data_IF_843458315227
#
_entry.id   IF_843458315227
#
_cell.length_a   1.000
_cell.length_b   1.000
_cell.length_c   1.000
_cell.angle_alpha   90.00
_cell.angle_beta   90.00
_cell.angle_gamma   90.00
#
_symmetry.space_group_name_H-M   'P 1'
#
loop_
_entity.id
_entity.type
_entity.pdbx_description
1 polymer ?
#
# COMPACT_ATOMS: atom_id res chain seq x y z
N UNK A 1 -10.44 23.34 2.91
CA UNK A 1 -9.56 22.97 4.64
C UNK A 1 -8.39 23.24 5.33
N UNK A 2 -8.46 23.24 6.11
CA UNK A 2 -6.58 23.28 7.03
C UNK A 2 -6.26 22.13 6.69
N UNK A 3 -5.03 21.90 6.16
CA UNK A 3 -4.21 21.05 5.62
C UNK A 3 -3.78 19.89 6.26
N UNK A 4 -3.75 20.91 8.09
CA UNK A 4 -2.89 19.87 9.09
C UNK A 4 -4.50 18.67 9.89
N UNK A 5 -5.49 19.44 9.62
CA UNK A 5 -6.51 18.75 9.63
C UNK A 5 -6.61 17.58 8.73
N UNK A 6 -6.25 17.59 7.59
CA UNK A 6 -6.60 16.38 6.16
C UNK A 6 -5.44 15.71 6.70
N UNK A 7 -4.46 15.87 7.01
CA UNK A 7 -3.09 14.95 7.36
C UNK A 7 -3.44 14.33 8.19
N UNK A 8 -3.65 14.76 9.86
CA UNK A 8 -3.79 14.28 11.32
C UNK A 8 -5.00 13.55 10.47
N UNK A 9 -6.12 13.46 9.73
CA UNK A 9 -7.69 12.45 9.60
C UNK A 9 -6.73 11.33 8.11
N UNK A 10 -5.94 11.37 7.64
CA UNK A 10 -5.55 10.33 6.93
C UNK A 10 -4.12 9.53 7.79
N UNK A 11 -3.39 10.29 8.66
CA UNK A 11 -2.29 9.70 9.50
C UNK A 11 -3.19 8.58 10.71
N UNK A 12 -4.02 8.88 11.38
CA UNK A 12 -4.85 8.60 12.19
C UNK A 12 -5.43 7.43 11.41
N UNK A 13 -6.26 7.36 10.36
CA UNK A 13 -6.82 6.13 9.61
C UNK A 13 -5.14 5.13 8.94
N UNK A 14 -4.64 5.33 8.69
CA UNK A 14 -3.34 4.59 8.26
C UNK A 14 -2.92 3.76 9.52
N UNK A 15 -2.38 4.74 10.56
CA UNK A 15 -1.92 4.45 11.54
C UNK A 15 -2.92 3.33 12.38
N UNK A 16 -4.11 2.91 12.28
CA UNK A 16 -5.41 2.06 12.48
C UNK A 16 -5.21 1.11 11.19
N UNK A 17 -5.44 1.26 10.55
CA UNK A 17 -5.05 -0.08 9.06
C UNK A 17 -3.63 -0.82 9.67
N UNK A 18 -2.28 0.09 9.58
CA UNK A 18 -1.30 -0.70 9.94
C UNK A 18 -1.33 -1.06 11.48
N UNK A 19 -2.18 -1.06 12.26
CA UNK A 19 -2.06 -2.15 13.45
C UNK A 19 -3.06 -3.41 13.29
N UNK A 20 -4.43 -3.21 12.24
CA UNK A 20 -5.19 -3.80 12.32
C UNK A 20 -4.37 -4.89 11.47
N UNK A 21 -4.00 -4.84 10.42
CA UNK A 21 -3.18 -5.84 9.83
C UNK A 21 -1.77 -6.81 10.44
N UNK A 22 -2.04 -6.65 12.29
CA UNK A 22 -1.20 -7.88 12.84
C UNK A 22 -1.92 -8.74 13.50
N UNK A 23 -3.79 -8.20 13.50
CA UNK A 23 -4.70 -9.19 13.99
C UNK A 23 -5.49 -10.18 13.35
N UNK A 24 -4.99 -10.39 12.39
CA UNK A 24 -5.56 -11.84 11.60
C UNK A 24 -4.15 -12.73 11.49
N UNK A 25 -3.05 -12.29 11.78
CA UNK A 25 -1.87 -13.49 12.12
C UNK A 25 -2.37 -14.63 13.64
N UNK A 26 -2.89 -15.23 13.06
CA UNK A 26 -3.58 -16.86 14.25
C UNK A 26 -2.36 -17.49 14.70
N UNK A 27 -1.83 -17.26 15.69
CA UNK A 27 -0.72 -18.40 16.42
C UNK A 27 -1.53 -19.65 16.57
N UNK A 28 -0.85 -20.96 16.69
CA UNK A 28 -1.48 -22.09 16.73
C UNK A 28 -2.08 -22.55 17.95
N UNK A 29 -2.66 -23.22 18.68
CA UNK A 29 -3.62 -22.81 19.80
C UNK A 29 -2.72 -24.23 20.89
N UNK A 30 -3.10 -25.03 20.16
CA UNK A 30 -2.56 -26.15 20.58
C UNK A 30 -1.03 -26.92 19.99
N UNK A 31 -0.51 -26.38 19.71
CA UNK A 31 0.97 -26.51 19.11
C UNK A 31 1.97 -25.01 19.35
N UNK A 32 3.19 -25.45 20.71
CA UNK A 32 3.66 -24.29 20.48
C UNK A 32 5.34 -25.12 20.44
N UNK A 33 5.20 -25.25 19.23
CA UNK A 33 6.58 -26.27 18.99
C UNK A 33 7.23 -25.19 17.38
N UNK A 34 8.36 -25.20 17.28
CA UNK A 34 9.25 -24.50 16.11
C UNK A 34 8.67 -24.75 14.77
N UNK A 35 7.95 -26.29 14.54
CA UNK A 35 7.12 -26.43 13.32
C UNK A 35 5.39 -25.35 13.24
N UNK A 36 5.10 -25.49 14.55
CA UNK A 36 3.69 -24.62 14.78
C UNK A 36 4.01 -23.24 13.89
N UNK A 37 5.37 -22.73 13.86
CA UNK A 37 5.51 -21.04 13.86
C UNK A 37 6.10 -21.07 12.01
N UNK A 38 6.85 -22.35 11.56
CA UNK A 38 6.88 -22.01 10.42
C UNK A 38 5.53 -22.52 9.53
N UNK A 39 4.87 -22.98 10.39
CA UNK A 39 3.24 -23.23 9.61
C UNK A 39 2.70 -21.62 9.18
N UNK A 40 3.10 -20.71 10.21
CA UNK A 40 2.22 -19.38 10.31
C UNK A 40 3.30 -18.47 9.26
N UNK A 41 4.30 -19.04 8.85
CA UNK A 41 5.46 -18.29 7.78
C UNK A 41 4.72 -17.55 6.65
N UNK A 42 3.63 -17.96 5.75
CA UNK A 42 3.03 -17.16 4.56
C UNK A 42 2.49 -16.05 5.14
N UNK A 43 1.59 -16.65 6.52
CA UNK A 43 0.66 -15.24 6.28
C UNK A 43 1.55 -14.47 7.29
N UNK A 44 2.46 -14.72 8.19
CA UNK A 44 3.40 -13.45 8.44
C UNK A 44 4.73 -12.57 7.86
N UNK A 45 4.63 -13.34 6.57
CA UNK A 45 5.54 -12.53 5.20
C UNK A 45 4.47 -12.14 4.80
N UNK A 46 3.35 -12.52 4.66
CA UNK A 46 2.02 -11.51 3.61
C UNK A 46 1.74 -10.38 4.73
N UNK A 47 1.84 -10.59 6.32
CA UNK A 47 1.60 -9.18 7.05
C UNK A 47 2.93 -7.82 6.49
N UNK A 48 4.36 -8.62 7.18
CA UNK A 48 4.88 -7.89 6.81
C UNK A 48 5.58 -7.10 5.51
N UNK A 49 4.95 -7.78 3.99
CA UNK A 49 5.26 -7.11 2.99
C UNK A 49 4.03 -6.09 3.31
N UNK A 50 2.61 -6.17 3.44
CA UNK A 50 1.71 -5.14 3.02
C UNK A 50 1.51 -4.10 4.03
N UNK A 51 2.16 -4.78 5.78
CA UNK A 51 2.57 -3.30 6.63
C UNK A 51 3.57 -2.58 5.77
N UNK A 52 4.83 -2.95 5.50
CA UNK A 52 6.11 -2.27 4.75
C UNK A 52 5.02 -1.30 3.17
N UNK A 53 4.06 -1.62 2.79
CA UNK A 53 3.58 -1.28 1.65
C UNK A 53 2.87 0.02 1.89
N UNK A 54 1.91 0.11 3.31
CA UNK A 54 1.05 1.16 4.38
C UNK A 54 2.45 1.82 4.26
N UNK A 55 3.14 1.77 5.05
CA UNK A 55 4.49 2.63 5.51
C UNK A 55 5.34 3.19 4.79
N UNK A 56 5.64 2.32 3.32
CA UNK A 56 5.87 3.27 2.47
C UNK A 56 5.22 4.17 1.23
N UNK A 57 4.03 3.79 1.42
CA UNK A 57 3.21 5.10 1.11
C UNK A 57 2.58 5.67 1.82
N UNK A 58 2.57 5.91 3.03
CA UNK A 58 2.11 6.84 4.23
C UNK A 58 3.65 7.85 4.01
N UNK A 59 4.77 7.38 4.15
CA UNK A 59 6.36 8.17 3.81
C UNK A 59 5.80 9.20 2.52
N UNK A 60 5.22 8.77 1.23
CA UNK A 60 5.23 9.42 0.17
C UNK A 60 4.17 10.20 0.29
N UNK A 61 3.22 9.76 0.83
CA UNK A 61 1.94 10.62 0.90
C UNK A 61 2.25 11.78 1.76
N UNK A 62 3.07 11.80 2.89
CA UNK A 62 3.82 12.60 3.59
C UNK A 62 4.55 13.74 3.27
N UNK A 63 5.20 13.08 2.05
CA UNK A 63 6.33 14.06 1.07
C UNK A 63 5.24 15.01 0.35
N UNK A 64 4.27 14.02 -0.50
CA UNK A 64 3.21 14.77 -1.19
C UNK A 64 3.15 15.85 -0.61
N UNK A 65 2.48 16.25 0.10
CA UNK A 65 1.87 16.81 0.68
C UNK A 65 2.53 18.52 1.66
N UNK A 66 4.22 17.94 1.95
CA UNK A 66 5.06 19.01 2.43
C UNK A 66 4.65 20.43 2.03
N UNK A 67 4.52 20.61 0.90
CA UNK A 67 4.43 21.43 -0.21
C UNK A 67 3.04 22.30 -0.16
N UNK A 68 2.24 21.90 0.07
CA UNK A 68 0.55 22.29 -0.14
C UNK A 68 0.32 22.87 1.08
N UNK A 69 -0.34 23.75 0.24
CA UNK A 69 -1.16 25.03 1.61
C UNK A 69 -2.37 25.11 2.09
N UNK A 70 -3.22 24.53 1.04
CA UNK A 70 -4.70 24.25 1.13
C UNK A 70 -5.08 23.42 0.23
N UNK A 71 -5.85 21.98 0.73
CA UNK A 71 -6.65 21.26 0.66
C UNK A 71 -8.17 22.02 -0.14
N UNK A 72 -7.79 21.96 -1.17
CA UNK A 72 -9.60 21.35 -1.87
C UNK A 72 -10.22 20.49 -2.01
N UNK A 73 -11.60 20.62 -2.41
CA UNK A 73 -12.85 19.18 -2.01
C UNK A 73 -12.34 18.10 -2.81
N UNK A 74 -11.65 18.53 -4.42
CA UNK A 74 -11.11 17.54 -4.94
C UNK A 74 -10.19 16.61 -4.52
N UNK A 75 -9.31 16.96 -3.67
CA UNK A 75 -8.15 16.39 -3.14
C UNK A 75 -8.06 15.63 -1.85
N UNK A 76 -9.55 16.18 -1.41
CA UNK A 76 -10.47 15.23 0.23
C UNK A 76 -11.29 13.92 -0.54
N UNK A 77 -11.77 14.15 -1.63
CA UNK A 77 -13.02 13.11 -2.09
C UNK A 77 -11.54 11.75 -2.67
N UNK A 78 -10.39 12.15 -3.50
CA UNK A 78 -9.98 11.15 -4.06
C UNK A 78 -8.82 10.58 -2.71
N UNK A 79 -8.46 11.60 -1.77
CA UNK A 79 -8.21 10.87 -0.62
C UNK A 79 -9.05 9.88 0.25
N UNK A 80 -10.61 10.07 0.14
CA UNK A 80 -10.83 9.75 1.07
C UNK A 80 -11.33 8.21 0.23
N UNK A 81 -11.47 7.96 -1.69
CA UNK A 81 -11.06 7.15 -2.14
C UNK A 81 -9.91 5.91 -1.66
N UNK A 82 -8.13 6.84 -1.81
CA UNK A 82 -7.43 6.36 -1.65
C UNK A 82 -7.53 5.09 0.02
N UNK A 83 -8.34 5.90 0.76
CA UNK A 83 -8.06 5.32 2.18
C UNK A 83 -9.27 4.15 2.20
N UNK A 84 -10.42 4.35 1.70
CA UNK A 84 -10.92 3.18 1.22
C UNK A 84 -10.24 1.88 1.18
N UNK A 85 -9.36 2.05 -0.56
CA UNK A 85 -8.81 0.83 -0.91
C UNK A 85 -7.81 0.52 0.18
N UNK A 86 -7.09 1.63 1.31
CA UNK A 86 -6.40 1.19 1.92
C UNK A 86 -7.01 0.36 3.47
N UNK A 87 -8.12 0.34 3.80
CA UNK A 87 -8.59 0.02 4.46
C UNK A 87 -9.24 -1.77 4.29
N UNK A 88 -9.15 -1.58 2.82
CA UNK A 88 -9.38 -3.62 2.65
C UNK A 88 -7.83 -4.16 2.09
N UNK A 89 -6.56 -3.16 2.12
CA UNK A 89 -5.77 -4.46 2.71
C UNK A 89 -5.26 -5.06 3.61
N UNK A 90 -5.74 -5.12 5.16
CA UNK A 90 -5.84 -6.37 5.80
C UNK A 90 -6.66 -7.41 5.74
N UNK A 91 -7.67 -7.49 5.27
CA UNK A 91 -8.42 -7.95 4.70
C UNK A 91 -8.02 -9.31 3.85
N UNK A 92 -8.03 -8.57 2.61
CA UNK A 92 -7.00 -9.18 1.18
C UNK A 92 -5.59 -9.48 2.00
N UNK A 93 -4.72 -9.33 2.42
CA UNK A 93 -3.86 -9.75 2.79
C UNK A 93 -3.48 -10.98 3.91
N UNK A 94 -4.37 -11.20 4.62
CA UNK A 94 -5.19 -12.20 5.57
C UNK A 94 -5.34 -13.20 4.73
N UNK A 95 -6.42 -12.72 3.56
CA UNK A 95 -7.01 -13.76 3.18
C UNK A 95 -5.92 -14.77 2.24
N UNK A 96 -5.19 -14.14 1.67
CA UNK A 96 -3.81 -14.81 1.02
C UNK A 96 -2.89 -15.24 1.62
N UNK A 97 -2.71 -14.23 2.81
CA UNK A 97 -1.36 -14.89 4.19
C UNK A 97 -2.54 -16.21 4.32
N UNK A 98 -3.47 -16.36 4.34
CA UNK A 98 -3.85 -18.06 4.47
C UNK A 98 -3.79 -18.89 3.84
N UNK A 99 -3.84 -19.18 2.80
CA UNK A 99 -3.16 -19.81 1.37
C UNK A 99 -2.52 -19.23 0.07
N UNK A 100 -1.02 -19.12 0.24
CA UNK A 100 -0.27 -18.78 -0.58
C UNK A 100 -0.93 -18.87 -1.84
N UNK A 101 -1.20 -20.31 -2.21
CA UNK A 101 -1.12 -20.82 -3.26
C UNK A 101 -2.89 -20.77 -3.97
N UNK A 102 -3.14 -19.94 -3.14
CA UNK A 102 -4.77 -19.68 -3.91
C UNK A 102 -4.84 -19.04 -4.81
N UNK A 103 -4.89 -18.99 -6.25
CA UNK A 103 -5.23 -18.02 -7.27
C UNK A 103 -6.15 -17.21 -6.84
N UNK A 104 -7.03 -17.48 -6.31
CA UNK A 104 -8.47 -16.50 -6.44
C UNK A 104 -8.21 -15.02 -4.90
N UNK A 105 -7.69 -15.66 -4.16
CA UNK A 105 -6.60 -14.91 -3.08
C UNK A 105 -5.67 -14.06 -3.53
N UNK A 106 -5.07 -14.56 -3.93
CA UNK A 106 -3.82 -13.63 -4.90
C UNK A 106 -4.10 -12.66 -5.88
N UNK A 107 -5.17 -13.10 -6.74
CA UNK A 107 -5.53 -12.21 -7.75
C UNK A 107 -6.74 -11.30 -6.64
N UNK A 108 -7.14 -10.76 -6.07
CA UNK A 108 -8.23 -10.22 -5.02
C UNK A 108 -7.41 -9.39 -4.68
N UNK A 109 -6.25 -9.56 -4.32
CA UNK A 109 -5.32 -9.12 -3.51
C UNK A 109 -4.51 -8.32 -4.35
N UNK A 110 -4.13 -8.73 -5.58
CA UNK A 110 -3.21 -7.38 -6.61
C UNK A 110 -4.11 -6.60 -7.27
N UNK A 111 -5.45 -7.24 -7.13
CA UNK A 111 -7.00 -6.05 -7.54
C UNK A 111 -7.24 -4.88 -6.60
N UNK A 112 -7.04 -5.34 -5.22
CA UNK A 112 -6.53 -4.09 -3.96
C UNK A 112 -5.52 -3.44 -4.22
N UNK A 113 -4.45 -3.65 -4.84
CA UNK A 113 -3.18 -2.86 -4.84
C UNK A 113 -3.05 -2.36 -5.90
N UNK A 114 -3.83 -2.76 -7.22
CA UNK A 114 -3.87 -1.70 -8.18
C UNK A 114 -4.87 -0.85 -8.15
N UNK A 115 -6.18 -0.94 -7.73
CA UNK A 115 -6.76 0.21 -7.26
C UNK A 115 -6.54 1.41 -6.05
N UNK A 116 -6.33 0.69 -5.20
CA UNK A 116 -5.14 1.61 -4.34
C UNK A 116 -4.06 2.03 -4.82
N UNK A 117 -3.11 1.87 -5.79
CA UNK A 117 -2.03 2.33 -6.61
C UNK A 117 -2.58 3.70 -7.86
N UNK A 118 -4.02 3.33 -8.08
CA UNK A 118 -4.98 4.47 -8.96
C UNK A 118 -5.33 5.44 -8.36
N UNK A 119 -5.66 5.37 -7.07
CA UNK A 119 -6.20 6.24 -5.86
C UNK A 119 -5.42 7.02 -5.63
N UNK A 120 -3.77 6.43 -5.22
CA UNK A 120 -2.58 7.53 -5.04
C UNK A 120 -2.41 8.11 -6.24
N UNK A 121 -2.57 7.96 -7.38
CA UNK A 121 -2.35 8.28 -8.85
C UNK A 121 -3.05 9.50 -8.60
N UNK A 122 -4.60 9.65 -8.95
CA UNK A 122 -5.54 10.39 -8.41
C UNK A 122 -5.41 11.55 -7.38
N UNK A 123 -5.12 11.28 -6.21
CA UNK A 123 -4.74 12.06 -5.48
C UNK A 123 -3.32 12.86 -5.67
N UNK A 124 -2.14 12.48 -6.31
CA UNK A 124 -0.87 13.06 -6.43
C UNK A 124 -1.12 14.14 -7.89
N UNK A 125 -2.12 13.54 -8.42
CA UNK A 125 -2.97 14.69 -10.27
C UNK A 125 -3.22 15.35 -9.31
N UNK A 126 -3.84 15.58 -8.57
CA UNK A 126 -5.13 17.02 -7.38
C UNK A 126 -3.53 17.44 -7.22
N UNK A 127 -2.60 17.09 -6.50
CA UNK A 127 -1.79 18.11 -6.10
C UNK A 127 -0.67 18.76 -7.00
N UNK A 128 -0.47 17.75 -7.80
CA UNK A 128 0.07 18.27 -9.22
C UNK A 128 -0.19 19.53 -9.58
N UNK A 129 -1.35 19.73 -10.11
CA UNK A 129 -2.29 20.76 -10.12
C UNK A 129 -1.85 22.42 -9.52
N UNK A 130 -1.20 21.71 -8.25
CA UNK A 130 -1.19 23.27 -7.42
C UNK A 130 0.60 23.12 -7.04
N UNK A 131 1.52 21.94 -7.68
CA UNK A 131 3.08 22.13 -7.77
C UNK A 131 3.12 20.91 -8.36
N UNK A 132 3.86 21.59 -9.42
CA UNK A 132 4.77 20.65 -10.42
C UNK A 132 5.86 19.90 -10.06
N UNK A 133 6.55 20.15 -9.18
CA UNK A 133 7.80 19.62 -8.54
C UNK A 133 7.91 18.29 -8.47
N UNK A 134 6.39 17.43 -8.37
CA UNK A 134 6.19 16.07 -8.20
C UNK A 134 6.21 15.26 -9.29
N UNK A 135 6.61 15.82 -10.54
CA UNK A 135 5.98 15.25 -11.97
C UNK A 135 6.83 14.18 -12.12
N UNK A 136 8.26 14.09 -11.62
CA UNK A 136 9.74 12.96 -11.50
C UNK A 136 8.84 11.51 -10.93
N UNK A 137 7.49 11.49 -10.01
CA UNK A 137 7.08 10.54 -9.47
C UNK A 137 6.19 9.94 -10.20
N UNK A 138 6.07 10.14 -11.34
CA UNK A 138 5.06 9.70 -12.71
C UNK A 138 5.67 8.44 -13.20
N UNK A 139 6.96 8.31 -13.47
CA UNK A 139 6.99 7.40 -13.73
C UNK A 139 7.78 6.34 -13.07
N UNK A 140 7.59 6.12 -11.71
CA UNK A 140 7.99 5.49 -10.38
C UNK A 140 6.12 4.58 -10.71
N UNK A 141 5.17 5.52 -10.86
CA UNK A 141 3.87 4.80 -10.73
C UNK A 141 3.38 4.26 -11.94
N UNK A 142 3.87 4.98 -12.98
CA UNK A 142 3.66 3.88 -14.26
C UNK A 142 4.19 2.68 -14.10
N UNK A 143 6.11 2.68 -14.15
CA UNK A 143 6.16 1.33 -13.63
C UNK A 143 5.67 0.41 -12.66
N UNK A 144 5.59 0.93 -11.06
CA UNK A 144 4.40 0.34 -10.49
C UNK A 144 3.35 0.00 -10.90
N UNK A 145 2.22 0.43 -11.55
CA UNK A 145 1.11 -0.14 -12.48
C UNK A 145 1.61 -1.17 -13.10
N UNK A 146 2.37 -1.00 -14.54
CA UNK A 146 2.84 -1.91 -15.41
C UNK A 146 3.54 -3.13 -14.47
N UNK A 147 4.06 -3.05 -13.78
CA UNK A 147 3.99 -3.69 -12.40
C UNK A 147 3.29 -5.03 -12.10
N UNK A 148 1.95 -4.38 -11.54
CA UNK A 148 0.98 -4.63 -10.94
C UNK A 148 -0.26 -5.18 -11.65
N UNK A 149 -0.49 -5.06 -13.33
CA UNK A 149 -0.96 -5.35 -13.89
C UNK A 149 -0.41 -6.83 -14.65
N UNK A 150 0.95 -6.52 -14.86
CA UNK A 150 1.59 -8.12 -15.19
C UNK A 150 1.92 -9.25 -14.29
N UNK A 151 1.70 -8.72 -12.70
CA UNK A 151 1.40 -9.46 -11.46
C UNK A 151 0.02 -9.88 -11.61
N UNK A 152 -1.27 -9.06 -11.75
CA UNK A 152 -2.38 -9.48 -11.91
C UNK A 152 -2.71 -10.74 -12.96
N UNK A 153 -1.99 -10.81 -14.28
CA UNK A 153 -1.95 -11.95 -14.81
C UNK A 153 -1.02 -13.17 -14.68
N UNK A 154 0.42 -13.39 -14.22
CA UNK A 154 0.83 -14.09 -13.69
C UNK A 154 0.51 -14.55 -12.19
N UNK A 155 0.15 -14.00 -11.21
CA UNK A 155 -0.60 -14.60 -10.25
C UNK A 155 -2.39 -15.70 -10.28
N UNK A 156 -2.83 -15.75 -11.46
CA UNK A 156 -4.08 -16.78 -11.59
C UNK A 156 -2.78 -17.93 -11.51
N UNK A 157 -1.64 -17.77 -12.88
CA UNK A 157 -0.82 -19.17 -12.77
C UNK A 157 -0.10 -19.68 -11.41
N UNK A 158 0.64 -18.61 -11.10
CA UNK A 158 1.17 -19.01 -9.72
C UNK A 158 1.19 -17.50 -8.37
N UNK A 159 0.09 -18.13 -7.73
CA UNK A 159 -0.03 -17.19 -7.04
C UNK A 159 0.50 -16.63 -6.20
N UNK A 160 2.21 -16.98 -5.57
CA UNK A 160 3.21 -16.42 -4.85
C UNK A 160 3.89 -15.46 -5.35
N UNK A 161 3.82 -15.18 -6.75
CA UNK A 161 4.11 -14.19 -7.66
C UNK A 161 3.84 -12.85 -7.00
N UNK A 162 2.77 -12.20 -6.47
CA UNK A 162 2.21 -11.56 -5.92
C UNK A 162 3.02 -10.96 -4.65
N UNK A 163 4.24 -11.72 -3.66
CA UNK A 163 4.87 -11.30 -2.48
C UNK A 163 6.30 -10.65 -2.95
N UNK A 164 6.51 -11.28 -4.88
CA UNK A 164 7.58 -11.00 -5.60
C UNK A 164 7.00 -9.13 -6.17
N UNK A 165 5.73 -9.21 -6.94
CA UNK A 165 5.91 -8.13 -7.57
C UNK A 165 5.40 -6.71 -6.17
N UNK A 166 5.38 -7.51 -5.25
CA UNK A 166 4.97 -6.21 -3.86
C UNK A 166 6.50 -5.69 -3.79
N UNK A 167 7.10 -6.58 -3.42
CA UNK A 167 8.61 -6.56 -2.79
C UNK A 167 9.76 -5.60 -3.87
N UNK A 168 9.12 -5.55 -4.81
CA UNK A 168 9.72 -4.88 -5.97
C UNK A 168 9.16 -3.56 -6.28
N UNK A 169 7.64 -3.53 -5.94
CA UNK A 169 7.05 -1.99 -5.86
C UNK A 169 7.33 -1.39 -4.55
N UNK A 170 7.83 -1.84 -3.12
CA UNK A 170 8.24 -1.30 -1.85
C UNK A 170 9.44 -1.04 -2.44
N UNK A 171 10.53 -1.43 -2.82
CA UNK A 171 11.88 -0.86 -3.45
C UNK A 171 11.48 0.10 -4.74
N UNK A 172 10.91 0.31 -5.59
CA UNK A 172 10.73 1.36 -6.20
C UNK A 172 10.38 2.65 -5.59
N UNK A 173 8.86 2.40 -4.86
CA UNK A 173 8.84 3.64 -3.94
C UNK A 173 9.54 4.02 -2.62
N UNK A 174 10.72 3.33 -2.60
CA UNK A 174 11.49 3.55 -0.93
C UNK A 174 12.75 3.92 -2.05
N UNK A 175 13.16 4.38 -2.82
CA UNK A 175 13.83 5.13 -3.87
C UNK A 175 13.58 6.68 -3.93
N UNK A 176 12.52 7.20 -3.55
CA UNK A 176 12.23 8.52 -3.85
C UNK A 176 12.91 9.25 -3.39
N UNK A 177 13.68 10.40 -4.02
CA UNK A 177 14.80 11.14 -3.35
C UNK A 177 13.84 12.13 -2.46
N UNK A 178 14.13 11.80 -1.51
CA UNK A 178 13.59 13.29 -0.36
C UNK A 178 13.73 14.31 -0.65
N UNK A 179 13.33 15.60 -1.02
CA UNK A 179 13.33 16.83 -1.67
C UNK A 179 14.01 17.48 -0.55
N UNK A 180 15.33 17.08 -0.42
CA UNK A 180 16.48 18.33 0.61
C UNK A 180 16.20 19.65 0.52
N UNK A 181 15.64 19.82 1.39
CA UNK A 181 15.76 21.30 1.11
C UNK A 181 17.09 22.32 0.95
N UNK A 182 17.56 22.79 -0.01
CA UNK A 182 18.32 23.89 -0.18
C UNK A 182 17.76 24.94 1.45
N UNK A 183 18.17 25.05 2.48
CA UNK A 183 17.88 26.21 3.56
C UNK A 183 18.62 27.42 2.44
#
# INVERSE_FOLDING_TARGET
MNKERFEAFTDAVIAIIMTILVLDIHLPTDDHSMRAIIAIAPSFLAYIVSFTILAVMWVNHHNLFLHVKTVNHKILYTNIFLLFWATLLPATTAWFGSDIYSSTAAWLYAVNVIVYNISFSMVRNEVLKINDRLKHLYITEIASLILNIIALFIVFFWPPFIMISLLMDILLWSIQPVVRHKG
#
